data_IF_766584986781
#
_entry.id   IF_766584986781
#
_cell.length_a   1.000
_cell.length_b   1.000
_cell.length_c   1.000
_cell.angle_alpha   90.00
_cell.angle_beta   90.00
_cell.angle_gamma   90.00
#
_symmetry.space_group_name_H-M   'P 1'
#
loop_
_entity.id
_entity.type
_entity.pdbx_description
1 polymer ?
#
# COMPACT_ATOMS: atom_id res chain seq x y z
N UNK A 1 6.51 7.18 -9.65
CA UNK A 1 7.06 7.23 -8.09
C UNK A 1 5.71 7.28 -7.27
N UNK A 2 4.34 7.28 -7.87
CA UNK A 2 3.05 7.10 -6.64
C UNK A 2 2.83 5.54 -7.39
N UNK A 3 3.13 5.34 -8.59
CA UNK A 3 2.60 3.76 -9.19
C UNK A 3 2.84 2.66 -8.19
N UNK A 4 4.61 3.00 -8.56
CA UNK A 4 5.34 2.01 -7.81
C UNK A 4 4.94 1.11 -6.48
N UNK A 5 5.07 2.35 -5.42
CA UNK A 5 4.38 2.66 -3.96
C UNK A 5 2.82 2.25 -4.00
N UNK A 6 2.19 2.60 -4.85
CA UNK A 6 0.79 2.02 -4.78
C UNK A 6 0.58 0.25 -5.36
N UNK A 7 1.18 -0.56 -6.44
CA UNK A 7 1.73 -1.88 -6.89
C UNK A 7 2.00 -2.12 -5.05
N UNK A 8 3.00 -2.17 -4.92
CA UNK A 8 3.83 -2.36 -3.42
C UNK A 8 2.97 -2.94 -2.46
N UNK A 9 2.73 -1.60 -2.58
CA UNK A 9 1.44 -1.61 -1.10
C UNK A 9 0.28 -2.60 -1.09
N UNK A 10 -0.52 -2.20 -2.43
CA UNK A 10 -1.05 -3.35 -2.46
C UNK A 10 -0.87 -4.72 -2.66
N UNK A 11 0.23 -4.88 -3.20
CA UNK A 11 0.53 -6.19 -3.11
C UNK A 11 0.57 -7.43 -1.35
N UNK A 12 1.24 -5.99 -1.09
CA UNK A 12 1.95 -6.23 0.67
C UNK A 12 0.45 -6.50 1.48
N UNK A 13 -0.50 -5.83 1.10
CA UNK A 13 -1.72 -5.88 2.06
C UNK A 13 -2.76 -7.18 1.82
N UNK A 14 -2.62 -7.37 0.06
CA UNK A 14 -3.17 -8.58 -0.04
C UNK A 14 -2.68 -9.91 0.25
N UNK A 15 -1.55 -9.81 0.71
CA UNK A 15 -0.65 -11.27 0.93
C UNK A 15 -0.90 -11.03 2.41
N UNK A 16 -1.50 -10.52 3.10
CA UNK A 16 -1.78 -10.38 4.51
C UNK A 16 -3.21 -10.49 4.73
N UNK A 17 -4.22 -10.17 3.80
CA UNK A 17 -5.14 -10.85 3.85
C UNK A 17 -5.45 -12.27 3.07
N UNK A 18 -4.82 -12.59 2.71
CA UNK A 18 -4.16 -13.74 1.50
C UNK A 18 -4.19 -14.89 3.14
N UNK A 19 -3.23 -14.24 3.39
CA UNK A 19 -2.86 -15.30 4.71
C UNK A 19 -3.68 -15.54 6.23
N UNK A 20 -4.78 -14.35 6.23
CA UNK A 20 -5.41 -14.09 7.01
C UNK A 20 -7.25 -14.90 6.93
N UNK A 21 -7.20 -14.85 6.01
CA UNK A 21 -8.73 -15.66 5.27
C UNK A 21 -8.88 -16.76 4.48
N UNK A 22 -6.98 -17.17 4.45
CA UNK A 22 -6.93 -18.76 4.00
C UNK A 22 -7.44 -18.73 2.33
N UNK A 23 -7.44 -17.57 1.70
CA UNK A 23 -8.00 -17.19 -0.41
C UNK A 23 -7.26 -18.17 -0.29
N UNK A 24 -8.03 -17.98 -1.55
CA UNK A 24 -7.57 -18.90 -3.27
C UNK A 24 -5.83 -18.60 -3.32
N UNK A 25 -5.24 -19.41 -3.91
CA UNK A 25 -3.68 -19.26 -4.40
C UNK A 25 -3.70 -18.79 -5.24
N UNK A 26 -4.38 -18.18 -6.38
CA UNK A 26 -5.02 -17.23 -6.98
C UNK A 26 -4.41 -15.86 -6.78
N UNK A 27 -5.34 -15.25 -5.64
CA UNK A 27 -5.05 -14.06 -4.35
C UNK A 27 -3.26 -14.06 -4.45
N UNK A 28 -2.97 -14.54 -3.66
CA UNK A 28 -1.58 -15.06 -3.02
C UNK A 28 -0.48 -15.05 -5.00
N UNK A 29 -0.85 -15.27 -5.64
CA UNK A 29 -0.36 -15.05 -6.60
C UNK A 29 -0.62 -13.57 -7.56
N UNK A 30 -1.56 -13.19 -7.51
CA UNK A 30 -1.82 -11.53 -7.65
C UNK A 30 -1.19 -10.54 -6.81
N UNK A 31 -1.18 -11.28 -5.40
CA UNK A 31 -0.11 -10.47 -4.58
C UNK A 31 1.43 -10.42 -4.62
N UNK A 32 1.81 -11.33 -5.19
CA UNK A 32 3.61 -11.58 -6.02
C UNK A 32 3.46 -10.91 -6.89
N UNK A 33 2.35 -11.19 -8.02
CA UNK A 33 2.47 -10.06 -9.13
C UNK A 33 2.85 -8.80 -9.34
N UNK A 34 1.92 -8.17 -8.25
CA UNK A 34 1.63 -6.33 -8.14
C UNK A 34 3.28 -5.91 -7.22
N UNK A 35 3.43 -6.96 -6.32
CA UNK A 35 4.76 -6.07 -5.82
C UNK A 35 5.87 -6.43 -6.63
N UNK A 36 6.09 -7.55 -7.87
CA UNK A 36 7.16 -7.88 -8.99
C UNK A 36 6.84 -6.87 -9.80
N UNK A 37 5.64 -6.24 -10.32
CA UNK A 37 5.41 -5.29 -11.03
C UNK A 37 5.84 -3.81 -10.94
N UNK A 38 5.18 -3.38 -9.32
CA UNK A 38 6.06 -2.41 -8.67
C UNK A 38 7.27 -2.03 -8.32
N UNK A 39 8.00 -3.31 -8.32
CA UNK A 39 9.48 -3.53 -8.49
C UNK A 39 9.82 -2.98 -10.18
N UNK A 40 9.31 -3.50 -10.83
CA UNK A 40 9.88 -3.20 -11.99
C UNK A 40 9.75 -2.01 -12.38
N UNK A 41 8.71 -1.12 -12.26
CA UNK A 41 7.74 -0.34 -12.15
C UNK A 41 9.16 1.06 -11.75
N UNK A 42 9.64 0.42 -10.61
CA UNK A 42 9.96 1.45 -10.04
C UNK A 42 11.98 1.24 -10.49
N UNK A 43 12.33 0.14 -11.22
CA UNK A 43 13.61 0.20 -12.07
C UNK A 43 13.57 1.11 -13.06
N UNK A 44 12.50 0.98 -13.99
CA UNK A 44 12.18 2.06 -14.77
C UNK A 44 12.06 3.60 -15.04
N UNK A 45 12.07 3.76 -13.53
CA UNK A 45 12.05 5.19 -13.14
C UNK A 45 12.99 5.74 -12.45
N UNK A 46 14.32 4.77 -12.50
CA UNK A 46 15.07 5.14 -11.69
C UNK A 46 16.37 5.44 -12.97
N UNK A 47 16.62 6.84 -12.67
CA UNK A 47 17.72 7.39 -14.17
C UNK A 47 18.39 6.14 -13.63
N UNK A 48 19.10 5.46 -13.87
CA UNK A 48 20.56 4.32 -13.45
C UNK A 48 19.76 2.65 -13.29
N UNK A 49 19.13 2.17 -14.34
CA UNK A 49 18.72 0.96 -13.71
C UNK A 49 19.62 -0.14 -13.33
N UNK A 50 20.58 0.02 -13.97
CA UNK A 50 21.77 -1.14 -14.00
C UNK A 50 22.40 -1.15 -12.58
N UNK A 51 22.44 -0.02 -11.92
CA UNK A 51 23.16 0.60 -10.59
C UNK A 51 22.62 -0.20 -9.56
N UNK A 52 20.48 -0.70 -9.73
CA UNK A 52 19.90 -0.57 -8.41
C UNK A 52 20.60 -1.62 -7.98
N UNK A 53 21.16 -2.74 -8.08
CA UNK A 53 21.93 -3.58 -7.10
C UNK A 53 22.98 -2.82 -6.37
N UNK A 54 23.53 -1.93 -5.70
CA UNK A 54 24.13 -0.72 -5.49
C UNK A 54 23.26 -0.58 -3.72
N UNK A 55 22.03 -0.25 -4.55
CA UNK A 55 20.99 -0.10 -3.16
C UNK A 55 20.82 -1.39 -2.37
N UNK A 56 21.20 -2.33 -2.56
CA UNK A 56 21.32 -3.56 -1.51
C UNK A 56 22.35 -2.48 -0.24
N UNK A 57 23.54 -2.04 -0.82
CA UNK A 57 24.89 -2.50 -0.16
C UNK A 57 24.76 -1.48 1.03
N UNK A 58 24.08 -0.55 1.41
CA UNK A 58 23.84 0.44 2.45
C UNK A 58 22.70 0.14 3.61
N UNK A 59 22.39 -1.21 3.99
CA UNK A 59 20.66 -1.24 4.59
C UNK A 59 21.15 -0.07 5.88
N UNK A 60 22.21 -0.18 6.63
CA UNK A 60 22.03 0.83 8.09
C UNK A 60 21.86 2.15 7.78
N UNK A 61 22.27 2.65 6.81
CA UNK A 61 21.98 4.19 6.51
C UNK A 61 21.52 4.70 5.49
N UNK A 62 20.46 3.49 4.38
CA UNK A 62 19.08 4.52 3.56
C UNK A 62 18.00 3.31 3.92
N UNK A 63 16.86 4.28 3.86
CA UNK A 63 15.79 3.52 4.07
C UNK A 63 15.48 2.80 2.62
N UNK A 64 16.35 3.67 1.38
CA UNK A 64 15.38 2.82 0.10
C UNK A 64 16.29 1.41 0.15
N UNK A 65 17.16 1.62 0.56
CA UNK A 65 18.10 0.01 1.04
C UNK A 65 17.13 -0.93 1.83
N UNK A 66 17.28 -1.02 2.42
CA UNK A 66 15.98 -1.31 3.82
C UNK A 66 14.50 -1.69 2.85
N UNK A 67 14.33 -1.20 1.68
CA UNK A 67 12.83 -1.00 1.45
C UNK A 67 13.23 -2.36 0.21
N UNK A 68 14.82 -1.92 -0.81
CA UNK A 68 14.84 -3.15 -1.58
C UNK A 68 15.27 -4.75 -0.71
N UNK A 69 15.43 -4.66 0.71
CA UNK A 69 15.64 -5.72 1.32
C UNK A 69 14.17 -6.53 1.92
N UNK A 70 13.38 -5.59 1.84
CA UNK A 70 11.92 -6.29 2.52
C UNK A 70 10.91 -6.64 1.24
N UNK A 71 11.20 -6.05 -0.06
CA UNK A 71 10.75 -6.15 -1.14
C UNK A 71 11.27 -7.97 -1.63
N UNK A 72 12.79 -8.21 -1.86
CA UNK A 72 13.08 -9.08 -2.04
C UNK A 72 13.00 -10.96 -1.05
N UNK A 73 13.29 -10.32 0.12
CA UNK A 73 12.42 -11.13 1.35
C UNK A 73 11.28 -11.33 1.00
N UNK A 74 9.59 -10.49 0.79
CA UNK A 74 8.75 -11.18 0.32
C UNK A 74 8.69 -11.50 -0.39
N UNK A 75 9.19 -11.27 -1.83
CA UNK A 75 9.21 -12.19 -3.12
C UNK A 75 9.87 -13.50 -2.90
N UNK A 76 11.29 -13.67 -2.80
CA UNK A 76 11.54 -14.82 -2.58
C UNK A 76 10.51 -15.90 -1.28
N UNK A 77 10.41 -15.17 0.51
CA UNK A 77 9.29 -15.85 1.16
C UNK A 77 7.79 -16.63 0.55
N UNK A 78 7.28 -15.39 0.40
CA UNK A 78 5.85 -15.62 -0.61
C UNK A 78 5.79 -16.79 -1.54
N UNK A 79 7.06 -16.53 -2.79
CA UNK A 79 6.72 -17.47 -3.84
C UNK A 79 7.20 -18.85 -3.26
N UNK A 80 8.00 -18.83 -1.64
CA UNK A 80 8.20 -20.71 -1.55
C UNK A 80 6.99 -20.80 -0.80
N UNK A 81 6.71 -20.18 -0.23
CA UNK A 81 5.34 -20.11 0.73
C UNK A 81 4.03 -20.78 -0.24
N UNK A 82 4.25 -20.08 -1.17
CA UNK A 82 2.82 -20.08 -2.66
C UNK A 82 2.88 -21.41 -3.34
N UNK A 83 4.65 -22.14 -3.71
CA UNK A 83 5.04 -22.55 -4.39
C UNK A 83 4.36 -24.00 -4.36
N UNK A 84 4.50 -25.13 -2.67
CA UNK A 84 3.64 -26.12 -2.84
C UNK A 84 2.13 -26.53 -3.13
N UNK A 85 1.32 -24.95 -3.04
CA UNK A 85 -0.52 -24.89 -3.36
C UNK A 85 -0.19 -25.13 -5.09
N UNK A 86 0.93 -24.96 -5.98
CA UNK A 86 1.09 -25.22 -8.03
C UNK A 86 1.34 -26.37 -7.87
N UNK A 87 0.52 -27.23 -8.59
CA UNK A 87 0.74 -28.73 -8.99
C UNK A 87 1.80 -28.93 -9.78
N UNK A 88 2.73 -27.71 -10.07
CA UNK A 88 3.98 -28.06 -10.98
C UNK A 88 4.85 -28.42 -9.67
N UNK A 89 4.77 -27.67 -8.41
CA UNK A 89 5.30 -27.71 -7.45
C UNK A 89 4.90 -28.41 -6.52
N UNK A 90 3.90 -29.35 -6.31
CA UNK A 90 3.84 -30.40 -5.76
C UNK A 90 4.50 -31.57 -4.88
N UNK A 91 5.57 -31.46 -5.61
CA UNK A 91 6.96 -32.39 -4.87
C UNK A 91 7.86 -31.71 -3.44
N UNK A 92 7.46 -30.43 -3.45
CA UNK A 92 7.90 -30.00 -2.31
C UNK A 92 7.87 -30.27 -1.13
N UNK A 93 8.58 -30.50 0.41
CA UNK A 93 8.44 -31.25 1.04
C UNK A 93 7.70 -30.53 2.33
N UNK A 94 7.13 -29.61 1.84
CA UNK A 94 6.79 -28.73 2.95
C UNK A 94 5.48 -28.42 2.36
N UNK A 95 4.80 -27.84 3.59
CA UNK A 95 2.90 -27.39 3.21
C UNK A 95 2.59 -26.80 4.46
N UNK A 96 1.54 -25.49 3.62
CA UNK A 96 1.39 -24.38 4.27
C UNK A 96 1.06 -25.09 5.67
N UNK A 97 0.17 -26.05 6.14
CA UNK A 97 0.23 -26.65 7.91
C UNK A 97 1.33 -27.10 8.14
N UNK A 98 2.67 -27.58 7.10
CA UNK A 98 3.94 -27.81 7.74
C UNK A 98 4.85 -26.61 8.99
N UNK A 99 5.28 -27.40 9.95
CA UNK A 99 6.30 -26.33 10.94
C UNK A 99 7.04 -25.39 9.74
N UNK A 100 7.60 -25.58 8.41
CA UNK A 100 8.34 -25.03 7.84
C UNK A 100 7.55 -24.08 6.78
N UNK A 101 6.13 -24.68 6.73
CA UNK A 101 5.42 -23.94 5.69
C UNK A 101 4.77 -22.49 6.55
N UNK A 102 4.50 -22.77 8.13
CA UNK A 102 3.84 -21.86 8.74
C UNK A 102 5.53 -21.09 8.85
N UNK A 103 6.58 -21.07 9.08
CA UNK A 103 7.93 -20.00 8.94
C UNK A 103 7.53 -19.83 7.92
N UNK A 104 7.30 -20.17 6.65
CA UNK A 104 7.30 -19.45 5.69
C UNK A 104 6.48 -18.60 5.46
N UNK A 105 5.51 -18.88 6.11
CA UNK A 105 4.03 -17.73 5.60
C UNK A 105 4.30 -16.36 6.64
N UNK A 106 4.91 -16.70 7.92
CA UNK A 106 5.26 -15.61 8.61
C UNK A 106 6.18 -14.74 8.57
N UNK A 107 6.99 -15.02 7.40
CA UNK A 107 8.49 -14.19 7.46
C UNK A 107 8.07 -13.87 5.97
N UNK A 108 6.63 -14.48 5.09
CA UNK A 108 6.01 -13.76 4.13
C UNK A 108 4.93 -12.61 4.34
N UNK A 109 4.15 -12.53 5.71
CA UNK A 109 3.65 -12.18 6.17
C UNK A 109 4.41 -10.61 6.81
N UNK A 110 5.40 -10.73 7.34
CA UNK A 110 6.36 -9.89 8.50
C UNK A 110 6.61 -9.20 7.25
N UNK A 111 7.54 -9.46 5.95
CA UNK A 111 7.97 -8.80 4.96
C UNK A 111 7.21 -8.17 4.13
N UNK A 112 5.66 -8.73 3.75
CA UNK A 112 4.55 -8.09 3.27
C UNK A 112 3.92 -7.08 3.93
N UNK A 113 4.14 -6.66 5.44
CA UNK A 113 3.83 -5.63 6.23
C UNK A 113 4.95 -4.33 6.05
N UNK A 114 5.75 -5.04 6.31
CA UNK A 114 7.31 -4.18 5.97
C UNK A 114 7.27 -3.13 4.41
N UNK A 115 6.82 -4.00 3.50
CA UNK A 115 6.40 -3.71 1.94
C UNK A 115 5.41 -2.79 2.17
N UNK A 116 4.64 -2.82 2.60
CA UNK A 116 3.41 -1.86 2.82
C UNK A 116 3.82 -0.43 4.06
N UNK A 117 4.54 -0.87 4.86
CA UNK A 117 5.04 0.71 5.84
C UNK A 117 6.72 1.76 4.70
N UNK A 118 7.37 0.30 4.19
CA UNK A 118 8.32 1.03 4.27
C UNK A 118 8.36 2.61 3.26
N UNK A 119 7.62 2.92 2.46
CA UNK A 119 7.26 3.82 1.54
C UNK A 119 7.31 4.96 2.46
N UNK A 120 6.57 4.95 3.42
CA UNK A 120 6.25 6.12 4.41
C UNK A 120 6.98 6.28 4.99
N UNK A 121 8.39 5.63 5.62
CA UNK A 121 8.97 6.01 6.36
C UNK A 121 10.73 6.44 5.37
N UNK A 122 10.57 6.03 3.93
CA UNK A 122 11.97 6.65 3.40
C UNK A 122 10.92 8.21 3.17
N UNK A 123 9.41 8.52 2.74
CA UNK A 123 9.15 9.60 2.80
C UNK A 123 9.17 10.39 4.24
N UNK A 124 8.87 10.18 5.13
CA UNK A 124 9.44 10.89 6.76
C UNK A 124 10.70 10.98 7.10
N UNK A 125 11.45 10.29 6.34
CA UNK A 125 12.95 10.28 6.78
C UNK A 125 13.58 11.38 6.06
N UNK A 126 12.87 12.28 4.61
CA UNK A 126 13.06 13.47 4.41
C UNK A 126 12.78 15.09 4.97
N UNK A 127 13.93 15.03 5.93
CA UNK A 127 13.82 16.29 6.53
C UNK A 127 13.40 18.10 5.52
N UNK A 128 13.65 17.87 4.34
CA UNK A 128 13.79 19.10 3.02
C UNK A 128 12.52 19.01 2.53
N UNK A 129 11.40 18.56 2.86
CA UNK A 129 10.00 18.14 2.64
C UNK A 129 8.93 18.45 3.57
N UNK A 130 8.59 19.33 4.62
CA UNK A 130 8.07 19.24 5.70
C UNK A 130 6.48 18.31 5.84
N UNK A 131 6.15 18.47 4.66
CA UNK A 131 4.45 17.29 4.76
C UNK A 131 5.28 16.06 5.14
N UNK A 132 6.03 15.70 4.13
CA UNK A 132 6.75 13.78 4.61
C UNK A 132 6.92 13.63 5.74
N UNK A 133 7.80 14.95 6.49
CA UNK A 133 8.66 14.44 7.33
C UNK A 133 7.38 14.34 8.70
N UNK A 134 6.55 13.37 8.58
CA UNK A 134 5.39 13.51 9.54
C UNK A 134 5.73 11.31 10.34
N UNK A 135 5.54 11.40 11.36
CA UNK A 135 5.52 10.22 12.20
C UNK A 135 3.89 9.22 11.41
N UNK A 136 3.60 9.98 11.21
CA UNK A 136 2.27 9.42 10.68
C UNK A 136 1.98 9.13 9.27
N UNK A 137 2.78 9.34 8.25
CA UNK A 137 2.69 8.69 6.98
C UNK A 137 3.01 7.31 6.81
N UNK A 138 4.07 6.86 7.52
CA UNK A 138 4.20 5.17 7.79
C UNK A 138 2.91 4.22 7.97
N UNK A 139 1.82 4.96 9.07
CA UNK A 139 1.17 4.78 9.20
C UNK A 139 -0.15 4.67 8.37
N UNK A 140 0.31 5.75 8.36
CA UNK A 140 -1.33 6.34 7.14
C UNK A 140 -0.89 5.80 5.57
N UNK A 141 0.74 5.28 5.02
CA UNK A 141 0.49 4.45 4.01
C UNK A 141 0.60 2.61 3.92
N UNK A 142 0.66 2.54 4.99
CA UNK A 142 -0.15 0.95 5.64
C UNK A 142 -1.51 0.74 5.63
N UNK A 143 -1.95 2.05 6.38
CA UNK A 143 -3.59 1.79 6.49
C UNK A 143 -4.03 1.86 4.96
N UNK A 144 -3.53 2.77 4.09
CA UNK A 144 -4.09 2.82 2.78
C UNK A 144 -3.99 1.75 1.96
N UNK A 145 -2.49 0.38 2.13
CA UNK A 145 -2.44 -0.58 1.33
C UNK A 145 -3.24 -1.45 1.28
N UNK A 146 -3.97 -1.20 3.27
CA UNK A 146 -4.57 -2.69 3.88
C UNK A 146 -6.15 -2.38 3.05
N UNK A 147 -6.42 -0.99 2.76
CA UNK A 147 -7.88 -0.55 2.26
C UNK A 147 -7.44 -0.85 0.19
N UNK A 148 -6.38 -0.47 0.13
CA UNK A 148 -6.38 -0.87 -1.38
C UNK A 148 -6.58 -2.38 -1.57
N UNK A 149 -5.62 -3.20 -0.61
CA UNK A 149 -6.25 -4.39 -0.48
C UNK A 149 -7.81 -5.07 -0.31
N UNK A 150 -8.54 -4.72 0.02
CA UNK A 150 -9.63 -4.96 -0.04
C UNK A 150 -10.80 -4.20 -0.78
N UNK A 151 -10.37 -3.41 -1.62
CA UNK A 151 -10.64 -2.39 -2.74
C UNK A 151 -10.44 -4.19 -4.13
N UNK A 152 -9.29 -4.62 -4.18
CA UNK A 152 -8.95 -5.45 -4.55
C UNK A 152 -9.63 -6.53 -4.66
N UNK A 153 -9.89 -7.00 -3.34
CA UNK A 153 -10.77 -7.70 -3.37
C UNK A 153 -12.35 -7.60 -3.67
N UNK A 154 -12.71 -6.83 -2.95
CA UNK A 154 -14.23 -5.99 -3.99
C UNK A 154 -14.43 -6.09 -5.13
N UNK A 155 -13.63 -5.35 -6.08
CA UNK A 155 -13.43 -5.64 -7.55
C UNK A 155 -13.23 -6.78 -7.57
N UNK A 156 -13.16 -8.13 -7.27
CA UNK A 156 -12.80 -9.61 -7.64
C UNK A 156 -14.26 -10.55 -7.49
N UNK A 157 -14.88 -9.89 -6.30
CA UNK A 157 -15.93 -10.51 -5.86
C UNK A 157 -17.19 -11.39 -6.92
N UNK A 158 -16.89 -10.85 -8.32
CA UNK A 158 -18.00 -11.51 -9.02
C UNK A 158 -17.38 -13.22 -9.50
N UNK A 159 -16.09 -13.03 -8.73
CA UNK A 159 -15.29 -14.19 -9.74
C UNK A 159 -15.63 -15.45 -8.71
N UNK A 160 -16.23 -15.53 -7.75
CA UNK A 160 -16.52 -16.01 -6.50
C UNK A 160 -15.98 -17.13 -5.73
N UNK A 161 -14.61 -16.28 -6.31
CA UNK A 161 -13.51 -16.95 -5.59
C UNK A 161 -13.72 -16.70 -3.90
N UNK A 162 -14.45 -15.65 -2.87
CA UNK A 162 -14.99 -14.80 -1.86
C UNK A 162 -16.06 -14.79 -1.24
N UNK A 163 -16.99 -15.95 -1.85
CA UNK A 163 -18.54 -16.40 -1.15
C UNK A 163 -18.52 -15.89 0.23
N UNK A 164 -17.72 -17.17 0.58
CA UNK A 164 -17.99 -17.45 1.89
C UNK A 164 -17.56 -16.38 3.07
N UNK A 165 -16.28 -15.47 2.26
CA UNK A 165 -15.18 -14.62 2.99
C UNK A 165 -16.06 -12.58 2.43
N UNK A 166 -16.81 -13.17 1.54
CA UNK A 166 -17.13 -11.19 1.32
C UNK A 166 -17.74 -10.11 2.23
N UNK A 167 -18.70 -10.80 3.24
CA UNK A 167 -19.10 -10.09 4.00
C UNK A 167 -18.09 -10.14 5.44
N UNK A 168 -17.23 -10.70 5.45
CA UNK A 168 -15.92 -10.14 6.76
C UNK A 168 -15.01 -9.47 5.94
N UNK A 169 -14.61 -9.46 4.52
CA UNK A 169 -14.35 -9.13 3.88
C UNK A 169 -14.44 -6.75 3.66
N UNK A 170 -16.39 -6.99 2.95
CA UNK A 170 -16.97 -5.97 3.16
C UNK A 170 -16.98 -5.09 4.80
N UNK A 171 -17.18 -5.84 6.15
CA UNK A 171 -17.08 -5.23 7.22
C UNK A 171 -15.52 -4.59 7.46
N UNK A 172 -14.80 -4.99 7.00
CA UNK A 172 -13.36 -4.74 7.42
C UNK A 172 -12.60 -3.86 6.50
N UNK A 173 -13.46 -3.44 5.32
CA UNK A 173 -13.14 -2.28 4.15
C UNK A 173 -13.73 -1.40 4.47
N UNK A 174 -14.88 -1.51 5.24
CA UNK A 174 -15.80 0.12 5.95
C UNK A 174 -15.31 0.51 6.79
N UNK A 175 -14.48 -0.34 7.61
CA UNK A 175 -13.69 -0.05 8.90
C UNK A 175 -12.47 0.75 8.34
N UNK A 176 -11.25 -0.51 7.61
CA UNK A 176 -10.92 0.52 6.82
C UNK A 176 -10.71 2.01 6.31
N UNK A 177 -11.70 2.02 5.42
CA UNK A 177 -12.07 3.03 4.79
C UNK A 177 -12.69 4.46 5.90
N UNK A 178 -13.32 4.05 6.68
CA UNK A 178 -13.32 4.88 8.23
C UNK A 178 -12.03 5.31 8.43
N UNK A 179 -11.79 4.48 9.13
CA UNK A 179 -10.00 4.96 9.98
C UNK A 179 -8.94 5.39 8.81
N UNK A 180 -9.12 5.53 7.50
CA UNK A 180 -8.32 6.35 6.74
C UNK A 180 -8.60 7.52 6.56
N UNK A 181 -9.97 7.89 6.53
CA UNK A 181 -10.42 9.54 6.63
C UNK A 181 -9.99 9.91 7.84
N UNK A 182 -10.27 8.88 8.77
CA UNK A 182 -9.76 9.98 9.85
C UNK A 182 -8.36 10.03 10.11
N UNK A 183 -7.72 8.93 9.73
CA UNK A 183 -6.15 9.39 9.83
C UNK A 183 -5.73 10.45 8.93
N UNK A 184 -6.26 10.28 7.55
CA UNK A 184 -5.98 11.75 6.53
C UNK A 184 -6.50 12.92 7.07
N UNK A 185 -7.60 13.21 7.85
CA UNK A 185 -7.97 14.66 8.53
C UNK A 185 -6.90 14.85 9.70
N UNK A 186 -6.80 14.04 10.58
CA UNK A 186 -5.76 13.77 11.11
C UNK A 186 -4.30 14.56 10.77
N UNK A 187 -3.61 13.89 10.27
CA UNK A 187 -2.66 14.59 9.53
C UNK A 187 -2.24 15.74 8.62
N UNK A 188 -3.65 16.00 8.44
CA UNK A 188 -4.18 17.22 7.71
C UNK A 188 -4.31 18.72 9.35
N UNK A 189 -4.64 18.16 9.98
CA UNK A 189 -4.58 19.03 11.57
C UNK A 189 -3.11 19.08 12.05
N UNK A 190 -2.30 18.06 11.80
CA UNK A 190 -1.04 18.37 12.32
C UNK A 190 -0.05 18.99 11.19
N UNK A 191 -0.23 18.73 9.96
CA UNK A 191 0.23 19.69 8.80
C UNK A 191 -0.10 21.07 9.50
N UNK A 192 -1.19 21.44 9.73
CA UNK A 192 -1.56 22.80 9.77
C UNK A 192 -1.30 23.36 10.88
N UNK A 193 -0.81 23.07 11.80
CA UNK A 193 -0.08 23.51 12.70
C UNK A 193 1.45 23.41 13.16
N UNK A 194 2.08 22.66 12.15
CA UNK A 194 3.10 22.83 11.85
C UNK A 194 3.87 23.78 11.06
N UNK A 195 5.23 24.01 10.57
CA UNK A 195 6.28 25.30 9.96
C UNK A 195 5.29 25.47 8.41
N UNK A 196 5.67 27.08 8.06
CA UNK A 196 5.14 27.54 6.69
C UNK A 196 5.04 26.66 5.68
N UNK A 197 5.62 26.15 5.03
CA UNK A 197 6.28 24.92 4.33
C UNK A 197 4.93 23.66 3.99
N UNK A 198 4.38 23.16 5.30
CA UNK A 198 4.00 22.44 6.08
C UNK A 198 2.32 22.88 5.60
N UNK A 199 1.90 23.80 6.28
CA UNK A 199 0.95 25.02 5.39
C UNK A 199 0.95 25.22 4.01
N UNK A 200 1.50 25.18 3.62
CA UNK A 200 1.69 25.56 2.09
C UNK A 200 1.24 24.62 1.25
N UNK A 201 1.91 23.10 1.63
CA UNK A 201 1.61 21.56 1.40
C UNK A 201 -0.14 21.41 1.72
N UNK A 202 -0.56 21.84 2.38
CA UNK A 202 -2.19 21.75 3.04
C UNK A 202 -2.67 22.46 1.96
N UNK A 203 -2.26 24.22 2.17
CA UNK A 203 -3.25 24.91 0.66
C UNK A 203 -3.38 24.87 -0.32
N UNK A 204 -2.14 23.72 -0.96
CA UNK A 204 -2.17 23.08 -2.34
C UNK A 204 -3.46 21.97 -2.02
N UNK A 205 -3.50 21.04 -1.19
CA UNK A 205 -4.61 20.11 -1.38
C UNK A 205 -6.00 20.64 -1.13
N UNK A 206 -5.83 22.26 -0.25
CA UNK A 206 -7.69 23.15 0.07
C UNK A 206 -7.92 23.37 -0.65
N UNK A 207 -6.95 24.31 -1.68
CA UNK A 207 -7.37 25.95 -1.93
C UNK A 207 -6.61 25.76 -3.57
N UNK A 208 -5.20 25.07 -3.54
CA UNK A 208 -4.60 24.96 -5.08
C UNK A 208 -5.11 24.02 -5.94
N UNK A 209 -4.03 24.13 -6.60
CA UNK A 209 -4.19 22.84 -7.89
C UNK A 209 -4.30 21.78 -7.53
N UNK A 210 -4.27 21.31 -6.96
CA UNK A 210 -4.52 19.66 -6.46
C UNK A 210 -5.76 19.71 -5.34
N UNK A 211 -6.42 20.65 -5.20
CA UNK A 211 -7.65 20.70 -4.67
C UNK A 211 -9.33 20.05 -5.34
N UNK A 212 -8.98 19.59 -6.71
CA UNK A 212 -10.18 19.37 -6.86
C UNK A 212 -9.59 17.46 -7.19
N UNK A 213 -8.68 17.30 -6.95
CA UNK A 213 -8.10 16.01 -7.29
C UNK A 213 -8.19 15.51 -6.05
N UNK A 214 -7.88 16.08 -4.93
CA UNK A 214 -7.74 15.73 -3.45
C UNK A 214 -9.45 15.84 -2.84
N UNK A 215 -10.16 16.62 -3.00
CA UNK A 215 -11.40 16.45 -2.53
C UNK A 215 -12.67 15.90 -3.36
N UNK A 216 -12.18 15.72 -5.31
CA UNK A 216 -13.35 15.20 -5.84
C UNK A 216 -12.66 13.52 -5.60
N UNK A 217 -11.73 13.25 -6.18
CA UNK A 217 -10.91 11.88 -6.50
C UNK A 217 -10.67 11.69 -4.80
N UNK A 218 -9.79 11.89 -3.91
CA UNK A 218 -9.69 11.24 -2.57
C UNK A 218 -10.75 10.88 -1.55
N UNK A 219 -11.56 12.08 -1.59
CA UNK A 219 -12.42 12.35 0.19
C UNK A 219 -13.57 11.83 -0.75
N UNK A 220 -14.20 12.72 -1.90
CA UNK A 220 -15.57 11.99 -2.38
C UNK A 220 -15.65 10.27 -2.99
N UNK A 221 -14.87 10.27 -4.23
CA UNK A 221 -14.37 9.27 -4.83
C UNK A 221 -14.20 8.24 -4.52
N UNK A 222 -12.44 8.25 -3.71
CA UNK A 222 -12.14 7.31 -2.89
C UNK A 222 -12.27 6.76 -1.08
N UNK A 223 -13.24 7.71 -0.47
CA UNK A 223 -13.60 7.45 0.68
C UNK A 223 -15.62 7.62 0.65
N UNK A 224 -16.01 8.61 0.60
CA UNK A 224 -17.34 8.84 0.90
C UNK A 224 -18.58 7.70 0.07
N UNK A 225 -18.20 7.85 -1.03
CA UNK A 225 -18.60 7.16 -1.93
C UNK A 225 -18.91 5.11 -1.84
N UNK A 226 -17.51 4.81 -1.64
CA UNK A 226 -17.32 3.23 -1.15
C UNK A 226 -17.67 2.97 -0.13
N UNK A 227 -17.61 4.16 0.55
CA UNK A 227 -18.32 3.76 2.11
C UNK A 227 -19.83 3.41 1.41
N UNK A 228 -20.70 4.54 1.12
CA UNK A 228 -21.81 4.31 1.23
C UNK A 228 -22.24 3.27 0.51
N UNK A 229 -21.61 3.07 -0.99
CA UNK A 229 -21.86 1.60 -1.83
C UNK A 229 -22.06 0.39 -1.33
N UNK A 230 -21.02 -0.25 -0.44
CA UNK A 230 -20.47 -0.86 0.87
C UNK A 230 -21.73 -1.07 1.52
N UNK A 231 -21.94 -0.03 2.54
CA UNK A 231 -23.17 -0.09 3.74
C UNK A 231 -24.36 -0.32 3.16
N UNK A 232 -24.84 0.53 1.81
CA UNK A 232 -26.24 0.64 1.38
C UNK A 232 -26.87 -0.22 0.08
N UNK A 233 -26.35 -0.36 -0.57
CA UNK A 233 -26.02 -1.23 -2.18
C UNK A 233 -24.62 -2.74 -2.19
N UNK A 234 -24.82 -3.30 -1.45
CA UNK A 234 -24.35 -4.46 -1.48
C UNK A 234 -24.38 -4.99 -2.58
N UNK A 235 -25.03 -4.95 -3.96
CA UNK A 235 -24.53 -5.35 -5.10
C UNK A 235 -23.72 -4.43 -6.09
N UNK A 236 -23.10 -3.26 -5.72
CA UNK A 236 -22.37 -2.35 -6.16
C UNK A 236 -21.26 -2.28 -5.58
N UNK A 237 -20.63 -3.38 -4.65
CA UNK A 237 -19.28 -3.42 -4.09
C UNK A 237 -18.12 -3.57 -5.18
N UNK A 238 -18.70 -4.04 -6.28
CA UNK A 238 -17.22 -4.04 -7.31
C UNK A 238 -17.01 -2.62 -8.06
N UNK A 239 -18.06 -1.72 -7.49
CA UNK A 239 -17.99 -0.45 -7.64
C UNK A 239 -17.20 0.58 -6.64
N UNK A 240 -17.44 0.04 -5.84
CA UNK A 240 -17.10 0.40 -4.35
C UNK A 240 -15.35 -0.01 -4.06
N UNK A 241 -14.61 -0.88 -5.15
CA UNK A 241 -13.76 -1.94 -4.94
C UNK A 241 -12.91 -0.29 -5.83
N UNK A 242 -13.46 -0.16 -6.79
CA UNK A 242 -13.03 0.91 -8.30
C UNK A 242 -12.49 2.33 -7.62
N UNK A 243 -13.41 2.09 -6.95
CA UNK A 243 -13.56 3.57 -6.20
C UNK A 243 -12.26 3.80 -5.34
N UNK A 244 -12.31 2.68 -4.33
CA UNK A 244 -11.30 2.78 -3.41
C UNK A 244 -9.40 2.90 -4.07
N UNK A 245 -9.71 1.64 -4.81
CA UNK A 245 -8.16 1.86 -5.66
C UNK A 245 -8.02 3.09 -6.46
N UNK A 246 -8.63 4.08 -7.25
CA UNK A 246 -8.72 5.14 -7.80
C UNK A 246 -8.38 5.87 -6.83
N UNK A 247 -8.90 6.33 -5.65
CA UNK A 247 -8.63 7.35 -4.19
C UNK A 247 -7.25 6.75 -3.99
N UNK A 248 -7.20 5.34 -3.16
CA UNK A 248 -5.72 5.28 -3.17
C UNK A 248 -4.87 5.71 -4.17
N UNK A 249 -4.61 5.83 -4.96
CA UNK A 249 -3.89 5.82 -5.82
C UNK A 249 -3.36 7.47 -6.39
N UNK A 250 -4.80 8.36 -6.35
CA UNK A 250 -4.74 9.70 -6.26
C UNK A 250 -4.42 10.44 -5.08
N UNK A 251 -4.71 9.88 -3.70
CA UNK A 251 -4.30 10.08 -2.47
C UNK A 251 -2.71 9.76 -2.36
N UNK A 252 -1.95 8.84 -2.93
CA UNK A 252 -0.42 8.92 -3.37
C UNK A 252 0.27 10.27 -3.97
N UNK A 253 -0.62 10.36 -4.92
CA UNK A 253 0.11 11.21 -6.10
C UNK A 253 -0.46 12.59 -5.22
N UNK A 254 -1.49 13.33 -4.45
CA UNK A 254 -1.68 14.12 -3.63
C UNK A 254 -0.45 14.43 -2.90
N UNK A 255 -0.22 13.35 -1.88
CA UNK A 255 0.84 13.64 -0.62
C UNK A 255 2.32 13.82 -1.55
N UNK A 256 2.33 13.24 -2.49
CA UNK A 256 3.98 13.28 -3.11
C UNK A 256 3.99 14.97 -3.73
N UNK A 257 2.70 15.16 -4.73
CA UNK A 257 2.96 16.35 -5.45
C UNK A 257 2.63 17.74 -4.09
N UNK A 258 1.88 17.49 -3.29
CA UNK A 258 2.17 19.12 -2.54
C UNK A 258 2.86 18.97 -1.58
N UNK A 259 3.86 18.96 -1.72
CA UNK A 259 5.36 18.66 -0.74
C UNK A 259 6.09 19.85 -0.94
N UNK A 260 6.31 20.99 -0.50
CA UNK A 260 6.91 22.22 -0.69
C UNK A 260 8.21 21.86 -0.12
N UNK A 261 9.02 22.12 -1.14
CA UNK A 261 10.78 21.86 -0.79
C UNK A 261 11.15 23.05 0.00
N UNK A 262 11.98 23.12 1.52
CA UNK A 262 12.65 23.91 2.25
C UNK A 262 14.04 23.26 1.81
N UNK A 263 14.96 24.04 1.31
CA UNK A 263 16.59 24.34 1.62
C UNK A 263 16.97 24.10 2.90
N UNK A 264 17.66 23.42 3.02
CA UNK A 264 18.64 23.23 4.67
C UNK A 264 19.24 24.52 4.30
N UNK A 265 18.75 25.19 5.43
CA UNK A 265 20.13 26.44 6.14
C UNK A 265 21.43 25.74 6.71
N UNK A 266 22.52 25.90 5.95
CA UNK A 266 23.59 25.53 6.01
C UNK A 266 24.17 26.33 6.97
N UNK A 267 24.14 25.64 7.97
CA UNK A 267 24.57 25.94 9.75
C UNK A 267 26.00 25.41 9.76
#
# INVERSE_FOLDING_TARGET
MAIDLFLGGLGGGLFLFYELWELPVSIGLLSLGLVVVGGVVLLMELGHPWRAWRAICRPFSSWISRGVIFVLLFVVSSSLYIAPALDLFSWLPWSPLSLGGKVLGVIAGASACLVALYPGFVLSASPSIPSWNSPLLPVLFFSQSLTGASGILLLLSPLGLLNQRLEGISSLAVLLIGANFVLIAFYLMVLKKSGLAAQESVRHLSEGALSLIFKAGVILVGTVVPLLVVVWIPSAVVLAGACVLLGGLLFRYCVLKSGVYVPFAIT
#
